data_IF_283021281738
#
_entry.id   IF_283021281738
#
_cell.length_a   1.000
_cell.length_b   1.000
_cell.length_c   1.000
_cell.angle_alpha   90.00
_cell.angle_beta   90.00
_cell.angle_gamma   90.00
#
_symmetry.space_group_name_H-M   'P 1'
#
loop_
_entity.id
_entity.type
_entity.pdbx_description
1 polymer ?
#
# COMPACT_ATOMS: atom_id res chain seq x y z
N UNK A 1 -16.41 -36.00 15.16
CA UNK A 1 -16.80 -35.41 13.58
C UNK A 1 -16.90 -34.08 13.64
N UNK A 2 -16.00 -33.13 13.38
CA UNK A 2 -16.21 -31.63 13.42
C UNK A 2 -15.56 -30.84 12.38
N UNK A 3 -16.17 -29.60 11.69
CA UNK A 3 -16.19 -28.76 10.37
C UNK A 3 -14.86 -27.71 10.78
N UNK A 4 -13.78 -28.16 9.94
CA UNK A 4 -12.93 -26.77 9.98
C UNK A 4 -13.67 -25.57 9.97
N UNK A 5 -13.58 -24.19 10.15
CA UNK A 5 -14.14 -23.05 9.88
C UNK A 5 -12.83 -22.05 9.90
N UNK A 6 -12.54 -21.04 8.84
CA UNK A 6 -11.50 -20.32 8.62
C UNK A 6 -12.17 -18.92 8.57
N UNK A 7 -12.36 -17.84 9.42
CA UNK A 7 -12.52 -16.41 9.50
C UNK A 7 -11.21 -15.56 9.14
N UNK A 8 -11.19 -15.42 7.63
CA UNK A 8 -10.11 -14.59 7.04
C UNK A 8 -10.63 -13.34 6.44
N UNK A 9 -9.23 -12.45 5.81
CA UNK A 9 -9.16 -11.45 5.22
C UNK A 9 -9.14 -12.13 3.84
N UNK A 10 -8.68 -10.87 2.82
CA UNK A 10 -8.08 -10.78 1.42
C UNK A 10 -6.86 -11.63 1.94
N UNK A 11 -6.45 -11.49 2.48
CA UNK A 11 -5.09 -12.56 2.58
C UNK A 11 -5.48 -14.25 2.12
N UNK A 12 -6.39 -14.81 2.70
CA UNK A 12 -7.06 -15.87 1.63
C UNK A 12 -7.27 -15.81 0.49
N UNK A 13 -7.50 -14.64 -0.57
CA UNK A 13 -7.79 -14.54 -1.66
C UNK A 13 -6.72 -14.59 -3.06
N UNK A 14 -5.28 -14.19 -2.30
CA UNK A 14 -4.55 -14.37 -3.06
C UNK A 14 -3.14 -15.06 -2.08
N UNK A 15 -2.57 -14.29 -0.83
CA UNK A 15 -1.14 -15.00 -0.45
C UNK A 15 -1.57 -16.49 0.53
N UNK A 16 -1.93 -16.78 0.57
CA UNK A 16 -2.54 -18.40 1.68
C UNK A 16 -3.47 -19.11 0.61
N UNK A 17 -2.83 -20.47 0.71
CA UNK A 17 -3.56 -21.26 0.57
C UNK A 17 -4.01 -22.60 1.67
N UNK A 18 -5.35 -22.60 1.39
CA UNK A 18 -5.60 -23.71 2.88
C UNK A 18 -6.47 -25.01 2.00
N UNK A 19 -5.75 -25.95 2.52
CA UNK A 19 -6.30 -27.06 1.98
C UNK A 19 -7.57 -27.53 2.70
N UNK A 20 -8.26 -27.94 2.10
CA UNK A 20 -9.77 -28.66 1.90
C UNK A 20 -10.94 -27.75 2.15
N UNK A 21 -10.67 -26.15 1.75
CA UNK A 21 -11.72 -25.56 1.75
C UNK A 21 -12.76 -26.18 0.50
N UNK A 22 -14.05 -26.31 1.02
CA UNK A 22 -14.74 -26.08 0.05
C UNK A 22 -15.98 -25.56 0.12
N UNK A 23 -16.12 -24.71 0.95
CA UNK A 23 -17.29 -23.37 1.27
C UNK A 23 -16.52 -22.30 1.35
N UNK A 24 -16.72 -21.13 0.46
CA UNK A 24 -16.75 -19.93 0.79
C UNK A 24 -17.93 -19.14 0.96
N UNK A 25 -18.07 -18.14 1.90
CA UNK A 25 -18.60 -17.08 2.06
C UNK A 25 -18.02 -15.97 1.93
N UNK A 26 -18.81 -15.38 0.42
CA UNK A 26 -17.87 -13.68 0.18
C UNK A 26 -18.84 -13.26 0.73
N UNK A 27 -18.55 -11.94 1.73
CA UNK A 27 -18.41 -11.03 2.24
C UNK A 27 -19.38 -9.73 1.16
N UNK A 28 -18.43 -9.62 -0.05
CA UNK A 28 -18.09 -8.71 -1.15
C UNK A 28 -17.39 -7.31 -0.50
N UNK A 29 -17.01 -7.09 0.59
CA UNK A 29 -16.03 -6.21 1.51
C UNK A 29 -14.67 -6.75 1.26
N UNK A 30 -13.55 -5.84 1.50
CA UNK A 30 -12.27 -5.43 2.05
C UNK A 30 -11.73 -4.01 2.73
N UNK A 31 -11.11 -4.20 3.85
CA UNK A 31 -10.68 -3.45 3.90
C UNK A 31 -9.23 -3.07 3.62
N UNK A 32 -9.63 -1.69 2.91
CA UNK A 32 -8.07 -0.93 1.68
C UNK A 32 -7.93 0.14 2.17
N UNK A 33 -6.24 0.19 2.46
CA UNK A 33 -5.54 1.68 2.07
C UNK A 33 -5.98 2.87 0.71
N UNK A 34 -6.55 3.90 1.41
CA UNK A 34 -6.84 4.76 0.60
C UNK A 34 -6.07 6.37 0.85
N UNK A 35 -5.64 7.12 -0.09
CA UNK A 35 -4.38 7.97 0.61
C UNK A 35 -5.42 9.43 0.34
N UNK A 36 -5.79 9.96 1.05
CA UNK A 36 -6.22 11.28 1.38
C UNK A 36 -5.46 12.29 0.73
N UNK A 37 -5.24 13.18 -0.23
CA UNK A 37 -4.12 14.20 -0.74
C UNK A 37 -4.40 15.29 0.45
N UNK A 38 -5.86 15.81 0.72
CA UNK A 38 -6.03 16.72 1.46
C UNK A 38 -5.47 16.72 3.24
N UNK A 39 -5.67 15.73 3.52
CA UNK A 39 -4.59 15.25 5.02
C UNK A 39 -3.43 15.16 4.61
N UNK A 40 -3.29 14.52 3.73
CA UNK A 40 -1.27 13.77 3.16
C UNK A 40 -1.41 12.55 4.37
N UNK A 41 -2.61 11.72 4.76
CA UNK A 41 -2.33 10.87 5.71
C UNK A 41 -3.37 9.39 4.64
N UNK A 42 -2.72 8.10 4.73
CA UNK A 42 -3.31 7.03 4.51
C UNK A 42 -4.54 6.65 5.91
N UNK A 43 -5.65 6.31 5.19
CA UNK A 43 -6.89 5.41 5.77
C UNK A 43 -7.27 4.23 5.36
N UNK A 44 -7.47 3.47 6.20
CA UNK A 44 -8.22 2.47 5.91
C UNK A 44 -9.84 2.60 5.92
N UNK A 45 -10.29 2.03 4.93
CA UNK A 45 -11.68 2.29 4.49
C UNK A 45 -12.46 1.11 3.66
N UNK A 46 -13.48 0.93 4.36
CA UNK A 46 -14.24 -0.48 3.89
C UNK A 46 -14.65 -0.16 2.30
N UNK A 47 -14.47 -0.94 1.67
CA UNK A 47 -14.84 -0.83 0.05
C UNK A 47 -15.32 -2.15 -0.43
N UNK A 48 -16.30 -1.73 -1.49
CA UNK A 48 -16.75 -3.09 -2.18
C UNK A 48 -15.62 -4.14 -2.95
N UNK A 49 -15.25 -4.74 -2.89
CA UNK A 49 -14.56 -5.89 -3.73
C UNK A 49 -14.69 -5.82 -5.58
N UNK A 50 -13.68 -5.71 -6.10
CA UNK A 50 -14.15 -5.95 -7.47
C UNK A 50 -14.48 -7.05 -7.94
N UNK A 51 -14.90 -7.22 -9.27
CA UNK A 51 -15.58 -8.75 -10.14
C UNK A 51 -14.60 -9.29 -9.74
N UNK A 52 -13.41 -8.99 -10.19
CA UNK A 52 -12.11 -10.34 -10.18
C UNK A 52 -11.59 -10.24 -8.96
N UNK A 53 -11.24 -9.33 -8.31
CA UNK A 53 -11.41 -10.60 -6.43
C UNK A 53 -12.51 -10.95 -5.97
N UNK A 54 -13.84 -10.81 -6.35
CA UNK A 54 -14.77 -11.52 -5.93
C UNK A 54 -14.82 -13.25 -6.86
N UNK A 55 -14.54 -13.26 -7.82
CA UNK A 55 -14.10 -14.58 -8.56
C UNK A 55 -12.86 -14.82 -8.46
N UNK A 56 -11.81 -14.56 -7.56
CA UNK A 56 -10.57 -15.04 -6.86
C UNK A 56 -11.31 -15.51 -5.86
N UNK A 57 -11.75 -15.18 -4.94
CA UNK A 57 -12.49 -15.75 -3.88
C UNK A 57 -13.19 -16.92 -4.22
N UNK A 58 -14.23 -16.84 -5.26
CA UNK A 58 -14.89 -18.32 -5.63
C UNK A 58 -13.99 -19.10 -5.98
N UNK A 59 -13.36 -19.47 -6.59
CA UNK A 59 -11.72 -19.83 -7.14
C UNK A 59 -11.28 -20.43 -5.98
N UNK A 60 -11.62 -20.56 -4.51
CA UNK A 60 -11.06 -21.07 -3.43
C UNK A 60 -11.51 -21.80 -3.04
N UNK A 61 -12.96 -22.45 -3.42
CA UNK A 61 -13.67 -23.09 -2.83
C UNK A 61 -13.64 -24.25 -3.72
N UNK A 62 -12.59 -24.29 -4.94
CA UNK A 62 -12.87 -25.25 -6.50
C UNK A 62 -11.56 -25.85 -6.42
N UNK A 63 -10.65 -25.56 -5.16
CA UNK A 63 -9.33 -26.02 -5.90
C UNK A 63 -8.91 -27.73 -5.80
N UNK A 64 -9.43 -28.37 -4.52
CA UNK A 64 -8.84 -29.77 -4.04
C UNK A 64 -10.33 -30.56 -4.94
N UNK A 65 -11.65 -29.82 -4.97
CA UNK A 65 -12.38 -30.61 -5.24
C UNK A 65 -13.59 -30.11 -6.08
N UNK A 66 -14.74 -30.13 -6.00
CA UNK A 66 -16.18 -28.75 -6.99
C UNK A 66 -16.50 -28.62 -5.24
N UNK A 67 -16.75 -27.52 -5.27
CA UNK A 67 -16.89 -26.68 -3.82
C UNK A 67 -18.08 -25.63 -4.47
N UNK A 68 -18.46 -24.89 -3.27
CA UNK A 68 -19.34 -23.78 -3.37
C UNK A 68 -19.32 -22.49 -2.70
N UNK A 69 -19.69 -21.78 -3.41
CA UNK A 69 -19.54 -19.91 -3.10
C UNK A 69 -20.78 -19.26 -2.78
N UNK A 70 -20.71 -18.75 -1.59
CA UNK A 70 -22.37 -18.33 -0.81
C UNK A 70 -21.78 -16.96 -1.47
N UNK A 71 -22.12 -15.83 -2.00
CA UNK A 71 -21.99 -14.68 -2.19
C UNK A 71 -23.33 -13.85 -1.49
N UNK A 72 -23.24 -12.78 -0.42
CA UNK A 72 -24.02 -12.23 0.78
C UNK A 72 -24.67 -10.61 0.19
N UNK A 73 -24.53 -11.02 -1.53
CA UNK A 73 -25.08 -9.72 -2.36
C UNK A 73 -25.66 -10.34 -3.54
N UNK A 74 -26.36 -9.24 -4.20
CA UNK A 74 -27.17 -9.97 -5.52
C UNK A 74 -25.82 -9.94 -6.77
N UNK A 75 -26.34 -10.52 -7.50
CA UNK A 75 -25.95 -10.54 -8.90
C UNK A 75 -26.15 -9.14 -9.72
N UNK A 76 -26.95 -8.14 -9.25
CA UNK A 76 -27.21 -7.25 -10.03
C UNK A 76 -25.78 -5.76 -8.96
N UNK A 77 -26.06 -6.18 -7.97
CA UNK A 77 -25.05 -5.65 -6.82
C UNK A 77 -23.50 -6.06 -7.33
N UNK A 78 -23.42 -7.05 -7.91
CA UNK A 78 -21.55 -7.46 -8.08
C UNK A 78 -21.81 -6.86 -9.76
N UNK A 79 -22.92 -7.01 -10.42
CA UNK A 79 -22.28 -6.24 -12.33
C UNK A 79 -22.04 -4.40 -11.81
N UNK A 80 -22.65 -4.02 -10.98
CA UNK A 80 -22.26 -2.56 -10.67
C UNK A 80 -20.75 -2.85 -10.15
N UNK A 81 -19.90 -3.71 -9.09
CA UNK A 81 -18.90 -3.65 -8.66
C UNK A 81 -17.53 -3.10 -9.92
N UNK A 82 -16.55 -2.44 -9.84
CA UNK A 82 -15.48 -2.88 -10.60
C UNK A 82 -14.90 -3.78 -10.94
N UNK A 83 -14.76 -3.69 -12.29
CA UNK A 83 -14.38 -4.77 -13.06
C UNK A 83 -13.06 -5.24 -12.22
N UNK A 84 -12.00 -4.71 -12.16
CA UNK A 84 -10.66 -5.12 -11.69
C UNK A 84 -10.22 -3.75 -10.63
N UNK A 85 -9.32 -4.28 -9.29
CA UNK A 85 -8.50 -3.42 -8.67
C UNK A 85 -8.04 -2.18 -9.17
N UNK A 86 -8.28 -0.71 -8.76
CA UNK A 86 -7.68 0.48 -9.20
C UNK A 86 -5.77 -0.17 -8.58
N UNK A 87 -4.61 -0.14 -9.84
CA UNK A 87 -3.76 -0.16 -9.37
C UNK A 87 -2.95 0.50 -7.85
N UNK A 88 -1.85 0.01 -7.38
CA UNK A 88 -1.68 0.87 -6.05
C UNK A 88 -1.59 1.97 -6.04
N UNK A 89 -0.40 2.29 -7.35
CA UNK A 89 0.53 3.49 -7.72
C UNK A 89 -0.49 4.64 -7.72
N UNK A 90 -1.73 4.19 -8.31
CA UNK A 90 -2.43 5.47 -8.78
C UNK A 90 -3.69 5.78 -7.38
N UNK A 91 -3.25 5.20 -6.14
CA UNK A 91 -4.11 5.33 -4.67
C UNK A 91 -3.09 5.06 -3.88
N UNK A 92 -2.30 5.11 -3.34
CA UNK A 92 -1.36 5.52 -2.40
C UNK A 92 -0.20 6.66 -2.48
N UNK A 93 -0.03 7.22 -1.04
CA UNK A 93 1.10 7.82 -1.12
C UNK A 93 2.25 7.48 -2.16
N UNK A 94 3.24 7.92 -3.04
CA UNK A 94 3.66 7.91 -3.82
C UNK A 94 5.65 8.38 -2.99
N UNK A 95 5.16 9.22 -1.92
CA UNK A 95 6.73 9.68 -1.36
C UNK A 95 7.95 8.91 -1.21
N UNK A 96 7.63 7.55 -1.07
CA UNK A 96 8.75 6.57 -0.57
C UNK A 96 9.02 6.17 -1.96
N UNK A 97 8.21 5.91 -3.02
CA UNK A 97 8.80 5.21 -4.35
C UNK A 97 9.69 5.91 -5.17
N UNK A 98 8.97 7.66 -4.98
CA UNK A 98 9.81 9.10 -5.80
C UNK A 98 11.41 9.09 -5.10
N UNK A 99 11.26 8.60 -4.19
CA UNK A 99 12.37 8.81 -3.20
C UNK A 99 14.04 7.78 -3.69
N UNK A 100 13.10 6.66 -3.15
CA UNK A 100 13.48 5.44 -4.10
C UNK A 100 13.92 5.50 -5.54
N UNK A 101 13.46 5.99 -6.76
CA UNK A 101 13.87 6.42 -7.95
C UNK A 101 14.86 7.22 -8.46
N UNK A 102 14.82 8.45 -7.43
CA UNK A 102 15.93 9.28 -6.94
C UNK A 102 17.34 8.68 -6.55
N UNK A 103 16.89 7.75 -5.73
CA UNK A 103 18.11 7.32 -5.06
C UNK A 103 19.11 6.44 -6.47
N UNK A 104 18.02 5.82 -7.13
CA UNK A 104 18.78 4.77 -8.45
C UNK A 104 18.75 6.33 -9.71
N UNK A 105 19.16 7.53 -9.37
CA UNK A 105 19.33 8.18 -10.56
C UNK A 105 18.38 8.55 -11.66
N UNK A 106 17.37 7.93 -11.12
CA UNK A 106 15.81 8.13 -12.10
C UNK A 106 15.00 9.13 -11.57
N UNK A 107 14.75 9.71 -12.80
CA UNK A 107 13.30 10.65 -12.37
C UNK A 107 12.25 10.01 -13.01
N UNK A 108 11.53 9.99 -11.42
CA UNK A 108 9.58 9.58 -11.78
C UNK A 108 8.84 10.03 -12.74
N UNK A 109 9.23 11.20 -13.56
CA UNK A 109 8.70 11.85 -14.26
C UNK A 109 8.89 11.26 -15.61
N UNK A 110 10.01 10.32 -16.19
CA UNK A 110 10.69 10.07 -17.14
C UNK A 110 10.35 8.81 -16.79
N UNK A 111 10.25 8.13 -15.68
CA UNK A 111 10.14 6.46 -15.81
C UNK A 111 8.76 5.95 -16.21
N UNK A 112 8.89 4.59 -16.79
CA UNK A 112 8.28 3.87 -17.35
C UNK A 112 7.02 2.95 -16.21
N UNK A 113 6.00 3.89 -16.22
CA UNK A 113 4.88 3.07 -15.51
C UNK A 113 4.01 2.64 -16.44
N UNK A 114 3.28 1.09 -16.06
CA UNK A 114 2.62 0.31 -16.45
C UNK A 114 1.31 1.40 -16.43
N UNK A 115 1.29 1.82 -14.89
CA UNK A 115 0.03 3.08 -14.64
C UNK A 115 0.82 3.88 -13.99
N UNK A 116 0.65 5.09 -15.27
CA UNK A 116 1.38 6.25 -14.63
C UNK A 116 0.68 7.23 -13.63
N UNK A 117 1.01 7.20 -12.27
CA UNK A 117 0.67 8.23 -11.30
C UNK A 117 0.20 9.22 -12.06
N UNK A 118 -0.68 10.39 -11.67
CA UNK A 118 -1.02 11.41 -12.16
C UNK A 118 0.41 12.58 -11.99
N UNK A 119 -0.15 13.58 -12.84
CA UNK A 119 1.03 14.37 -12.47
C UNK A 119 1.04 15.38 -11.00
N UNK A 120 -0.40 15.68 -10.54
CA UNK A 120 -0.18 16.03 -9.52
C UNK A 120 0.37 15.44 -8.39
N UNK A 121 0.08 13.95 -8.13
CA UNK A 121 0.52 13.38 -7.60
C UNK A 121 2.11 12.62 -7.36
N UNK A 122 2.82 13.01 -8.51
CA UNK A 122 4.32 13.30 -8.32
C UNK A 122 5.03 14.59 -7.93
N UNK A 123 4.10 15.79 -8.45
CA UNK A 123 3.99 17.00 -8.06
C UNK A 123 4.15 17.53 -6.53
N UNK A 124 3.23 16.70 -5.64
CA UNK A 124 2.98 16.91 -4.45
C UNK A 124 3.96 15.62 -3.22
N UNK A 125 4.75 14.74 -4.47
CA UNK A 125 5.44 13.48 -3.41
C UNK A 125 7.00 14.30 -3.55
N UNK A 126 7.31 15.30 -4.95
CA UNK A 126 8.27 15.86 -4.74
C UNK A 126 8.32 17.18 -3.78
N UNK A 127 7.01 17.71 -3.95
CA UNK A 127 6.58 19.09 -3.09
C UNK A 127 6.95 18.39 -1.52
N UNK A 128 6.83 17.64 -0.93
CA UNK A 128 6.91 16.65 0.17
C UNK A 128 8.12 16.47 0.29
N UNK A 129 8.88 15.64 -0.31
CA UNK A 129 10.25 15.57 -0.48
C UNK A 129 11.27 16.88 -0.10
N UNK A 130 11.04 17.53 -0.69
CA UNK A 130 11.62 19.04 -0.66
C UNK A 130 11.03 19.83 0.85
N UNK A 131 10.09 19.34 1.18
CA UNK A 131 10.18 20.19 2.51
C UNK A 131 10.21 19.41 3.50
N UNK A 132 11.00 18.10 3.25
CA UNK A 132 11.73 17.18 4.14
C UNK A 132 13.35 17.41 3.77
N UNK A 133 13.72 18.36 3.35
CA UNK A 133 15.26 18.91 2.52
C UNK A 133 15.77 17.38 2.00
N UNK A 134 15.19 15.81 1.46
CA UNK A 134 15.52 14.99 0.87
C UNK A 134 15.79 15.74 -0.70
N UNK A 135 15.23 16.13 -1.12
CA UNK A 135 15.27 16.95 -2.66
C UNK A 135 15.89 18.30 -2.76
N UNK A 136 16.43 18.38 -3.43
CA UNK A 136 16.46 20.34 -4.26
C UNK A 136 16.31 20.25 -5.59
N UNK A 137 15.70 21.91 -5.67
CA UNK A 137 15.54 22.16 -7.46
C UNK A 137 14.83 21.15 -8.32
N UNK A 138 13.97 20.30 -7.40
CA UNK A 138 13.00 19.69 -7.92
C UNK A 138 11.96 19.87 -9.41
N UNK A 139 11.58 21.30 -9.72
CA UNK A 139 11.14 21.60 -10.79
C UNK A 139 11.60 22.01 -12.08
N UNK A 140 12.98 21.86 -12.25
CA UNK A 140 13.99 22.02 -12.81
C UNK A 140 14.29 20.59 -13.29
N UNK A 141 15.23 20.21 -11.96
CA UNK A 141 16.20 18.71 -12.17
C UNK A 141 16.07 18.46 -10.41
N UNK A 142 15.11 17.55 -10.17
CA UNK A 142 15.08 16.56 -8.52
C UNK A 142 16.74 16.10 -8.18
N UNK A 143 17.58 16.73 -7.44
CA UNK A 143 18.82 16.62 -6.67
C UNK A 143 18.26 15.80 -5.34
N UNK A 144 18.60 14.45 -5.46
CA UNK A 144 18.91 14.22 -4.48
C UNK A 144 19.74 14.53 -3.25
N UNK A 145 19.45 14.81 -1.74
CA UNK A 145 20.72 15.36 -1.27
C UNK A 145 21.46 14.12 0.20
N UNK A 146 22.25 14.41 0.59
CA UNK A 146 22.97 13.36 1.27
C UNK A 146 22.27 12.95 2.30
N UNK A 147 20.90 13.91 2.86
CA UNK A 147 19.38 13.23 3.87
C UNK A 147 18.99 12.71 3.01
N UNK A 148 18.50 12.49 1.50
CA UNK A 148 17.63 12.33 1.37
C UNK A 148 18.49 10.69 1.35
N UNK A 149 19.35 10.51 0.78
CA UNK A 149 20.41 9.35 0.38
C UNK A 149 20.57 8.22 2.18
N UNK A 150 20.29 9.18 2.90
CA UNK A 150 20.86 8.35 4.06
C UNK A 150 19.27 8.24 4.62
N UNK A 151 17.68 8.83 4.28
CA UNK A 151 16.62 8.36 3.93
C UNK A 151 16.05 7.23 3.78
N UNK A 152 16.79 7.33 2.23
CA UNK A 152 16.24 6.13 1.48
C UNK A 152 16.74 4.40 1.45
N UNK A 153 17.89 4.60 2.69
CA UNK A 153 17.66 3.71 3.27
C UNK A 153 17.13 2.93 4.12
N UNK A 154 16.38 3.40 4.23
CA UNK A 154 15.31 3.57 5.97
C UNK A 154 14.18 2.90 4.93
N UNK A 155 13.24 1.62 5.16
CA UNK A 155 12.33 0.76 4.47
C UNK A 155 10.98 1.80 5.33
N UNK A 156 11.01 2.87 5.90
CA UNK A 156 9.87 3.97 5.92
C UNK A 156 9.63 5.01 4.73
N UNK A 157 8.15 5.34 5.42
CA UNK A 157 7.88 6.87 4.91
C UNK A 157 9.01 7.96 4.94
N UNK A 158 9.03 8.40 4.25
CA UNK A 158 10.13 9.52 4.54
C UNK A 158 10.18 10.79 5.67
N UNK A 159 8.97 10.56 5.76
CA UNK A 159 9.23 11.61 7.56
C UNK A 159 8.97 10.36 8.90
N UNK A 160 9.55 9.73 8.66
CA UNK A 160 9.36 8.64 9.96
C UNK A 160 10.94 8.72 9.12
N UNK A 161 11.68 8.43 8.53
CA UNK A 161 12.85 8.34 8.31
C UNK A 161 13.69 9.81 8.69
N UNK A 162 13.38 10.91 8.47
CA UNK A 162 13.43 12.15 8.52
C UNK A 162 13.51 12.33 10.45
N UNK A 163 12.14 12.19 10.93
CA UNK A 163 12.40 11.56 12.42
C UNK A 163 13.47 11.03 13.40
N UNK A 164 13.66 9.39 12.97
CA UNK A 164 14.60 8.56 12.60
C UNK A 164 16.31 9.26 12.82
N UNK A 165 16.58 10.32 11.89
CA UNK A 165 17.54 10.57 11.33
C UNK A 165 18.14 11.55 12.41
N UNK A 166 16.95 12.43 12.47
CA UNK A 166 16.88 13.95 13.77
C UNK A 166 16.81 13.25 14.72
N UNK A 167 16.31 12.41 15.56
CA UNK A 167 16.83 12.02 16.77
C UNK A 167 18.06 11.53 16.80
N UNK A 168 18.78 10.68 16.06
CA UNK A 168 20.04 10.35 16.64
C UNK A 168 21.49 11.31 16.22
N UNK A 169 20.78 13.02 15.87
CA UNK A 169 21.43 14.12 16.06
C UNK A 169 21.02 14.99 17.56
N UNK A 170 20.00 14.81 18.27
CA UNK A 170 19.86 15.49 19.13
C UNK A 170 19.52 14.65 20.44
N UNK A 171 19.83 13.34 20.31
CA UNK A 171 19.44 12.37 21.67
C UNK A 171 20.99 12.03 21.82
N UNK A 172 21.62 12.17 22.83
CA UNK A 172 22.94 11.19 23.17
C UNK A 172 22.67 10.17 23.33
N UNK A 173 22.76 9.09 22.93
CA UNK A 173 23.19 7.42 22.32
C UNK A 173 22.48 6.60 23.23
N UNK A 174 21.50 5.84 22.98
CA UNK A 174 21.22 4.23 22.94
C UNK A 174 20.12 4.22 24.78
N UNK A 175 21.19 5.05 25.54
CA UNK A 175 20.65 4.55 26.99
C UNK A 175 19.30 5.41 27.27
N UNK A 176 18.77 6.24 26.55
CA UNK A 176 17.21 6.91 26.73
C UNK A 176 16.37 6.42 25.97
N UNK A 177 16.35 5.59 25.11
CA UNK A 177 15.48 4.43 24.67
C UNK A 177 14.93 3.36 25.71
N UNK A 178 16.43 2.75 26.17
CA UNK A 178 16.20 1.65 27.45
C UNK A 178 15.14 1.91 28.39
N UNK A 179 14.84 3.32 28.84
CA UNK A 179 15.03 4.13 30.26
C UNK A 179 13.03 3.96 30.10
N UNK A 180 12.53 4.72 28.01
CA UNK A 180 11.71 5.05 27.91
C UNK A 180 10.58 3.81 27.91
N UNK A 181 10.81 2.11 28.11
CA UNK A 181 10.47 1.14 27.53
C UNK A 181 10.41 0.29 28.96
N UNK A 182 11.03 0.90 30.22
CA UNK A 182 10.75 0.40 31.67
C UNK A 182 9.86 1.22 32.39
#
# INVERSE_FOLDING_TARGET
NSRKIVLATNIAETSVTIPGIRCVIDCGFVKRRVYNPSSGLDALRIVRVSQAQAWQRCGRAGRDAPGTCYRTYTQAEMESFENMPKPEILRSNICSTVLQLLALGIDCRTFDFLDRPTPEAVDDAYRKLEALGAVRNYKIKPELTTLGQQMSQFPLDPRYSKLLLSANVTIPTRSTLQQALA
#
